data_IF_059683938796
#
_entry.id   IF_059683938796
#
_cell.length_a   1.000
_cell.length_b   1.000
_cell.length_c   1.000
_cell.angle_alpha   90.00
_cell.angle_beta   90.00
_cell.angle_gamma   90.00
#
_symmetry.space_group_name_H-M   'P 1'
#
loop_
_entity.id
_entity.type
_entity.pdbx_description
1 polymer ?
#
# COMPACT_ATOMS: atom_id res chain seq x y z
N UNK A 1 23.67 8.30 -15.82
CA UNK A 1 22.59 8.32 -16.90
C UNK A 1 22.54 6.80 -16.86
N UNK A 2 23.59 5.72 -17.16
CA UNK A 2 22.96 4.38 -17.10
C UNK A 2 22.15 3.79 -15.75
N UNK A 3 22.56 3.86 -15.04
CA UNK A 3 21.87 3.16 -13.62
C UNK A 3 20.48 3.30 -13.20
N UNK A 4 20.14 4.36 -13.61
CA UNK A 4 18.44 4.66 -13.84
C UNK A 4 17.60 3.96 -14.82
N UNK A 5 18.16 3.84 -16.12
CA UNK A 5 17.61 3.25 -16.86
C UNK A 5 17.40 2.37 -16.96
N UNK A 6 18.95 0.97 -16.29
CA UNK A 6 18.63 -0.03 -16.06
C UNK A 6 17.81 -0.32 -15.02
N UNK A 7 17.80 0.33 -13.76
CA UNK A 7 16.75 0.33 -12.91
C UNK A 7 15.20 0.38 -13.09
N UNK A 8 15.04 1.15 -14.64
CA UNK A 8 13.45 1.19 -15.06
C UNK A 8 13.43 0.25 -15.84
N UNK A 9 14.14 -0.02 -16.65
CA UNK A 9 13.78 -1.59 -17.31
C UNK A 9 13.72 -2.83 -16.45
N UNK A 10 14.59 -3.02 -15.36
CA UNK A 10 14.44 -3.96 -14.79
C UNK A 10 13.03 -4.13 -13.90
N UNK A 11 12.84 -2.62 -13.44
CA UNK A 11 11.19 -3.12 -13.33
C UNK A 11 10.49 -2.74 -13.97
N UNK A 12 10.49 -2.56 -14.98
CA UNK A 12 9.36 -3.30 -16.10
C UNK A 12 8.82 -4.21 -16.49
N UNK A 13 10.27 -5.82 -16.46
CA UNK A 13 10.31 -6.07 -16.89
C UNK A 13 10.15 -7.48 -15.91
N UNK A 14 10.37 -7.27 -14.42
CA UNK A 14 10.15 -7.64 -13.01
C UNK A 14 7.85 -7.70 -13.01
N UNK A 15 7.50 -6.19 -13.54
CA UNK A 15 6.41 -5.76 -13.40
C UNK A 15 5.64 -6.85 -14.24
N UNK A 16 6.19 -7.17 -15.37
CA UNK A 16 5.57 -8.20 -16.63
C UNK A 16 5.36 -9.61 -16.00
N UNK A 17 5.87 -9.83 -15.14
CA UNK A 17 6.17 -11.69 -14.73
C UNK A 17 4.92 -11.80 -13.98
N UNK A 18 4.48 -13.24 -14.37
CA UNK A 18 3.32 -13.53 -13.39
C UNK A 18 3.54 -13.70 -11.88
N UNK A 19 4.76 -13.89 -11.63
CA UNK A 19 5.42 -13.48 -9.83
C UNK A 19 5.47 -12.19 -9.81
N UNK A 20 5.75 -11.01 -10.08
CA UNK A 20 6.08 -10.03 -10.15
C UNK A 20 6.52 -9.51 -8.58
N UNK A 21 7.93 -9.29 -8.29
CA UNK A 21 8.10 -9.27 -7.09
C UNK A 21 7.72 -8.03 -6.00
N UNK A 22 7.79 -7.08 -7.15
CA UNK A 22 7.60 -5.36 -6.91
C UNK A 22 5.99 -5.50 -6.55
N UNK A 23 5.18 -5.98 -7.73
CA UNK A 23 3.90 -5.82 -7.52
C UNK A 23 3.35 -6.44 -6.09
N UNK A 24 3.37 -7.26 -5.57
CA UNK A 24 3.24 -8.49 -4.41
C UNK A 24 4.17 -7.69 -3.16
N UNK A 25 5.37 -6.82 -3.14
CA UNK A 25 5.78 -5.87 -2.24
C UNK A 25 4.91 -4.61 -2.15
N UNK A 26 4.25 -4.32 -3.31
CA UNK A 26 3.38 -3.02 -2.92
C UNK A 26 1.71 -3.43 -2.46
N UNK A 27 1.53 -4.48 -3.03
CA UNK A 27 0.16 -5.58 -2.08
C UNK A 27 0.31 -5.20 -0.87
N UNK A 28 1.48 -5.69 -0.50
CA UNK A 28 1.86 -5.81 1.47
C UNK A 28 1.68 -4.56 1.99
N UNK A 29 2.63 -3.75 1.06
CA UNK A 29 2.27 -2.35 1.86
C UNK A 29 1.01 -1.76 2.07
N UNK A 30 0.49 -1.92 1.01
CA UNK A 30 -0.81 -0.80 0.85
C UNK A 30 -2.01 -2.00 1.74
N UNK A 31 -1.35 -3.33 1.75
CA UNK A 31 -3.04 -4.06 2.78
C UNK A 31 -2.63 -3.46 4.33
N UNK A 32 -1.35 -3.24 4.62
CA UNK A 32 -0.39 -3.27 6.07
C UNK A 32 -1.01 -1.70 6.15
N UNK A 33 -1.11 -0.87 5.27
CA UNK A 33 -1.53 0.60 5.43
C UNK A 33 -2.94 0.47 5.73
N UNK A 34 -3.68 -0.36 4.84
CA UNK A 34 -5.33 -0.32 4.69
C UNK A 34 -5.73 -0.74 6.50
N UNK A 35 -4.72 -1.71 7.10
CA UNK A 35 -5.08 -2.37 8.15
C UNK A 35 -5.01 -1.47 9.66
N UNK A 36 -3.64 -0.56 8.95
CA UNK A 36 -3.49 0.15 10.47
C UNK A 36 -4.35 1.78 10.08
N UNK A 37 -4.95 1.75 8.79
CA UNK A 37 -6.37 2.92 8.32
C UNK A 37 -7.78 2.51 9.32
N UNK A 38 -7.63 0.88 9.36
CA UNK A 38 -8.99 0.56 9.81
C UNK A 38 -8.55 0.10 11.03
N UNK A 39 -7.58 -0.49 11.73
CA UNK A 39 -7.82 -0.42 12.81
C UNK A 39 -7.39 1.06 13.72
N UNK A 40 -7.29 1.65 13.18
CA UNK A 40 -6.80 3.00 13.84
C UNK A 40 -8.05 3.82 13.30
N UNK A 41 -8.85 3.91 12.17
CA UNK A 41 -10.05 4.39 11.95
C UNK A 41 -11.39 4.05 12.26
N UNK A 42 -11.44 3.07 12.68
CA UNK A 42 -12.73 2.59 13.08
C UNK A 42 -12.88 3.20 14.47
N UNK A 43 -11.82 3.06 15.25
CA UNK A 43 -12.45 3.66 16.98
C UNK A 43 -12.38 4.82 16.66
N UNK A 44 -11.58 5.67 15.79
CA UNK A 44 -11.57 7.23 15.85
C UNK A 44 -13.00 7.58 15.62
N UNK A 45 -13.79 6.54 14.26
CA UNK A 45 -14.74 6.94 13.47
C UNK A 45 -16.10 6.96 14.87
N UNK A 46 -16.31 5.75 15.75
CA UNK A 46 -16.59 5.46 16.45
C UNK A 46 -16.72 5.92 17.72
N UNK A 47 -15.45 6.47 18.25
CA UNK A 47 -15.22 7.96 19.02
C UNK A 47 -16.32 9.45 18.60
N UNK A 48 -15.60 9.72 17.61
CA UNK A 48 -16.66 10.87 16.82
C UNK A 48 -18.12 10.95 16.64
N UNK A 49 -18.72 9.08 16.51
CA UNK A 49 -19.88 8.93 16.77
C UNK A 49 -20.76 9.33 18.32
N UNK A 50 -19.66 8.61 18.60
CA UNK A 50 -20.39 8.93 20.50
C UNK A 50 -20.16 10.06 20.96
N UNK A 51 -19.24 10.91 20.51
CA UNK A 51 -19.05 12.09 20.93
C UNK A 51 -19.43 13.30 20.29
N UNK A 52 -20.20 13.14 18.94
CA UNK A 52 -21.19 14.38 18.60
C UNK A 52 -22.56 14.08 18.83
N UNK A 53 -22.80 13.18 19.51
CA UNK A 53 -24.30 12.88 20.04
C UNK A 53 -25.59 12.73 19.14
N UNK A 54 -25.20 11.90 18.09
CA UNK A 54 -26.09 11.44 17.03
C UNK A 54 -26.85 9.93 17.68
#
# INVERSE_FOLDING_TARGET
>A
MNRLRTFVDDVKEDVNQENSMIVNLFEKILSSMFLILLAGGLPYLAYLYLASGL
#
